data_IF_650326856981
#
_entry.id   IF_650326856981
#
_cell.length_a   1.000
_cell.length_b   1.000
_cell.length_c   1.000
_cell.angle_alpha   90.00
_cell.angle_beta   90.00
_cell.angle_gamma   90.00
#
_symmetry.space_group_name_H-M   'P 1'
#
loop_
_entity.id
_entity.type
_entity.pdbx_description
1 polymer ?
#
# COMPACT_ATOMS: atom_id res chain seq x y z
N UNK A 1 -2.38 -59.80 19.66
CA UNK A 1 -2.58 -58.90 20.64
C UNK A 1 -1.44 -57.93 20.62
N UNK A 2 -0.97 -58.28 20.72
CA UNK A 2 0.24 -57.25 20.62
C UNK A 2 0.61 -56.29 19.48
N UNK A 3 -0.17 -56.97 17.94
CA UNK A 3 0.15 -55.97 17.02
C UNK A 3 -0.95 -55.32 16.59
N UNK A 4 -1.93 -55.37 17.18
CA UNK A 4 -3.38 -54.47 17.19
C UNK A 4 -2.87 -53.41 18.18
N UNK A 5 -2.49 -53.07 19.00
CA UNK A 5 -2.45 -52.32 20.47
C UNK A 5 -1.01 -51.77 20.22
N UNK A 6 -0.04 -51.90 19.30
CA UNK A 6 1.20 -51.24 18.50
C UNK A 6 0.19 -50.13 17.71
N UNK A 7 -0.62 -50.78 16.60
CA UNK A 7 -1.22 -49.95 15.73
C UNK A 7 -2.40 -48.67 16.34
N UNK A 8 -3.17 -49.02 17.41
CA UNK A 8 -4.08 -48.42 17.99
C UNK A 8 -3.10 -47.02 19.11
N UNK A 9 -1.88 -47.17 19.13
CA UNK A 9 -1.13 -46.74 19.67
C UNK A 9 -0.29 -45.65 18.86
N UNK A 10 0.06 -45.91 17.78
CA UNK A 10 0.68 -45.20 16.22
C UNK A 10 -0.55 -44.65 15.65
N UNK A 11 -2.09 -44.74 15.91
CA UNK A 11 -2.75 -43.86 15.38
C UNK A 11 -3.25 -42.95 16.81
N UNK A 12 -3.43 -43.21 17.29
CA UNK A 12 -3.23 -42.01 18.89
C UNK A 12 -2.34 -41.36 18.75
N UNK A 13 -0.77 -41.44 18.84
CA UNK A 13 0.21 -40.56 18.50
C UNK A 13 0.32 -40.06 17.38
N UNK A 14 -0.55 -40.36 16.18
CA UNK A 14 -0.55 -39.35 14.91
C UNK A 14 -1.65 -38.47 14.91
N UNK A 15 -2.93 -38.77 15.93
CA UNK A 15 -3.96 -38.25 16.03
C UNK A 15 -4.13 -36.89 16.71
N UNK A 16 -2.83 -37.16 18.06
CA UNK A 16 -2.30 -36.38 18.93
C UNK A 16 -0.82 -35.60 18.68
N UNK A 17 -0.82 -35.48 17.54
CA UNK A 17 0.60 -34.33 17.32
C UNK A 17 -0.27 -33.06 17.13
N UNK A 18 0.14 -31.93 17.93
CA UNK A 18 -0.50 -30.64 18.32
C UNK A 18 0.24 -30.51 16.61
N UNK A 19 -1.25 -29.72 15.88
CA UNK A 19 -1.47 -29.57 14.87
C UNK A 19 -0.33 -28.06 14.76
N UNK A 20 1.01 -28.20 14.72
CA UNK A 20 2.22 -27.25 14.52
C UNK A 20 1.44 -26.12 14.07
N UNK A 21 0.79 -24.94 14.84
CA UNK A 21 0.61 -23.58 14.19
C UNK A 21 1.48 -22.87 13.33
N UNK A 22 0.69 -23.34 12.09
CA UNK A 22 1.01 -23.03 10.66
C UNK A 22 1.25 -21.22 10.79
N UNK A 23 2.49 -20.83 11.45
CA UNK A 23 2.28 -19.23 11.88
C UNK A 23 2.53 -18.74 10.72
N UNK A 24 1.75 -17.65 10.14
CA UNK A 24 1.59 -16.88 9.15
C UNK A 24 2.50 -16.30 8.21
N UNK A 25 3.89 -16.76 8.90
CA UNK A 25 5.23 -16.15 8.61
C UNK A 25 5.83 -17.30 7.83
N UNK A 26 5.55 -18.44 7.52
CA UNK A 26 6.08 -19.35 6.81
C UNK A 26 5.85 -19.21 4.70
N UNK A 27 6.38 -17.72 4.68
CA UNK A 27 6.92 -17.52 3.68
C UNK A 27 8.41 -17.22 3.38
N UNK A 28 8.95 -17.40 2.31
CA UNK A 28 10.15 -17.29 2.16
C UNK A 28 10.83 -15.96 2.61
N UNK A 29 9.94 -15.11 3.27
CA UNK A 29 10.72 -13.76 3.30
C UNK A 29 10.78 -13.60 4.33
N UNK A 30 12.46 -13.84 4.59
CA UNK A 30 13.02 -13.11 5.91
C UNK A 30 13.47 -14.78 6.98
N UNK A 31 13.71 -14.71 8.37
CA UNK A 31 14.67 -15.77 8.70
C UNK A 31 15.71 -16.53 8.42
N UNK A 32 16.41 -16.30 7.64
CA UNK A 32 17.49 -16.50 7.05
C UNK A 32 18.50 -17.05 7.59
N UNK A 33 19.12 -18.04 7.55
CA UNK A 33 20.33 -18.65 8.80
C UNK A 33 21.04 -19.07 7.72
N UNK A 34 22.28 -19.66 8.21
CA UNK A 34 23.05 -19.98 7.79
C UNK A 34 23.43 -20.86 6.32
N UNK A 35 22.39 -22.12 7.23
CA UNK A 35 21.64 -22.93 6.38
C UNK A 35 20.10 -22.87 5.84
N UNK A 36 20.18 -22.09 5.33
CA UNK A 36 18.18 -21.96 5.06
C UNK A 36 18.21 -21.80 3.48
N UNK A 37 17.53 -22.83 2.67
CA UNK A 37 17.36 -23.43 1.40
C UNK A 37 16.29 -22.16 1.04
N UNK A 38 15.55 -21.19 1.64
CA UNK A 38 14.36 -20.35 1.21
C UNK A 38 15.50 -19.26 0.12
N UNK A 39 16.66 -19.19 0.09
CA UNK A 39 17.51 -18.52 -0.68
C UNK A 39 17.26 -19.03 -2.09
N UNK A 40 17.29 -20.39 -2.70
CA UNK A 40 17.06 -21.18 -3.73
C UNK A 40 15.14 -20.81 -4.24
N UNK A 41 14.64 -20.10 -3.54
CA UNK A 41 12.85 -19.54 -3.61
C UNK A 41 13.48 -18.59 -4.64
N UNK A 42 14.17 -17.71 -5.01
CA UNK A 42 14.06 -16.29 -5.82
C UNK A 42 15.66 -16.17 -6.09
N UNK A 43 16.67 -17.13 -6.06
CA UNK A 43 18.23 -16.89 -6.46
C UNK A 43 18.52 -18.14 -7.23
N UNK A 44 19.06 -18.11 -8.31
CA UNK A 44 20.15 -19.38 -9.13
C UNK A 44 21.44 -19.01 -9.36
N UNK A 45 22.14 -19.75 -8.46
CA UNK A 45 23.88 -19.16 -8.19
C UNK A 45 24.50 -19.66 -9.94
N UNK A 46 23.58 -19.99 -10.63
CA UNK A 46 24.64 -20.47 -11.84
C UNK A 46 23.49 -20.18 -13.01
N UNK A 47 22.43 -20.30 -12.98
CA UNK A 47 21.44 -20.59 -13.81
C UNK A 47 20.40 -19.05 -14.00
N UNK A 48 20.38 -18.34 -13.21
CA UNK A 48 19.70 -16.97 -12.89
C UNK A 48 19.27 -16.49 -14.46
N UNK A 49 18.30 -16.08 -14.61
CA UNK A 49 17.58 -15.74 -15.72
C UNK A 49 17.75 -13.92 -15.75
N UNK A 50 17.40 -13.19 -14.78
CA UNK A 50 18.05 -11.91 -14.52
C UNK A 50 18.80 -11.77 -13.65
N UNK A 51 18.81 -10.25 -13.31
CA UNK A 51 19.87 -9.89 -12.52
C UNK A 51 20.01 -9.73 -11.26
N UNK A 52 21.02 -9.79 -10.46
CA UNK A 52 20.93 -10.41 -9.00
C UNK A 52 20.83 -11.91 -8.97
N UNK A 53 21.34 -12.63 -9.62
CA UNK A 53 21.20 -13.98 -9.74
C UNK A 53 19.50 -14.76 -9.46
N UNK A 54 18.33 -13.84 -10.30
CA UNK A 54 16.98 -14.24 -9.84
C UNK A 54 16.67 -15.15 -10.92
N UNK A 55 15.84 -15.51 -10.42
CA UNK A 55 14.81 -16.68 -11.35
C UNK A 55 14.54 -16.00 -12.81
N UNK A 56 13.24 -15.06 -12.00
CA UNK A 56 13.25 -14.03 -13.00
C UNK A 56 13.02 -12.85 -12.73
N UNK A 57 12.66 -11.62 -13.54
CA UNK A 57 12.54 -10.12 -13.44
C UNK A 57 11.37 -9.81 -12.79
N UNK A 58 11.09 -9.18 -11.91
CA UNK A 58 10.26 -8.17 -11.05
C UNK A 58 9.31 -7.83 -12.34
N UNK A 59 8.00 -8.11 -12.46
CA UNK A 59 6.89 -8.82 -11.18
C UNK A 59 6.99 -10.05 -11.19
N UNK A 60 7.39 -10.65 -12.50
CA UNK A 60 7.14 -12.08 -12.95
C UNK A 60 7.75 -13.57 -11.73
N UNK A 61 8.79 -13.01 -10.90
CA UNK A 61 9.60 -13.72 -9.89
C UNK A 61 8.23 -13.73 -8.64
N UNK A 62 7.44 -12.12 -8.16
CA UNK A 62 6.88 -12.16 -7.40
C UNK A 62 5.47 -12.73 -7.83
N UNK A 63 4.91 -12.92 -8.54
CA UNK A 63 3.67 -13.62 -9.51
C UNK A 63 3.89 -15.10 -9.29
N UNK A 64 4.92 -15.64 -8.98
CA UNK A 64 5.34 -16.92 -9.31
C UNK A 64 4.05 -17.66 -7.86
N UNK A 65 4.55 -16.77 -6.75
CA UNK A 65 3.48 -17.50 -5.56
C UNK A 65 2.37 -16.41 -4.90
N UNK A 66 2.50 -15.20 -5.66
CA UNK A 66 1.29 -14.05 -5.43
C UNK A 66 0.56 -13.96 -6.45
N UNK A 67 0.51 -14.58 -7.57
CA UNK A 67 -0.72 -14.71 -8.99
C UNK A 67 -1.53 -15.32 -8.46
N UNK A 68 -2.68 -14.96 -9.86
CA UNK A 68 -4.35 -15.76 -9.98
C UNK A 68 -4.37 -16.96 -9.40
N UNK A 69 -3.28 -17.78 -10.12
CA UNK A 69 -3.30 -19.34 -9.98
C UNK A 69 -2.35 -19.79 -8.95
N UNK A 70 -1.54 -19.73 -8.91
CA UNK A 70 -0.56 -19.87 -7.27
C UNK A 70 -0.81 -20.30 -6.37
N UNK A 71 -0.49 -21.44 -5.81
CA UNK A 71 -0.51 -21.60 -4.10
C UNK A 71 0.49 -21.32 -2.89
N UNK A 72 1.02 -20.39 -3.90
CA UNK A 72 2.93 -19.87 -3.42
C UNK A 72 2.78 -19.04 -1.97
N UNK A 73 1.85 -18.81 -1.75
CA UNK A 73 1.34 -17.46 -0.74
C UNK A 73 -0.21 -17.34 -0.38
N UNK A 74 -0.19 -16.92 0.35
CA UNK A 74 -1.85 -16.54 1.11
C UNK A 74 -2.61 -15.42 0.56
N UNK A 75 -1.33 -14.71 -0.07
CA UNK A 75 -2.05 -13.55 -1.13
C UNK A 75 -1.96 -13.77 -2.76
N UNK A 76 -3.18 -13.30 -2.90
CA UNK A 76 -3.56 -12.96 -4.43
C UNK A 76 -3.40 -11.88 -5.25
N UNK A 77 -2.31 -11.37 -5.05
CA UNK A 77 -2.47 -9.46 -5.36
C UNK A 77 -2.14 -9.10 -6.70
N UNK A 78 -2.46 -9.99 -7.77
CA UNK A 78 -3.17 -10.02 -9.09
C UNK A 78 -4.75 -9.89 -8.95
N UNK A 79 -5.32 -10.78 -8.22
CA UNK A 79 -6.87 -10.66 -7.81
C UNK A 79 -7.46 -9.99 -6.74
N UNK A 80 -6.32 -9.63 -5.79
CA UNK A 80 -6.72 -8.61 -4.78
C UNK A 80 -7.32 -9.76 -3.68
N UNK A 81 -7.35 -10.87 -3.45
CA UNK A 81 -7.84 -11.86 -2.77
C UNK A 81 -6.98 -12.83 -2.16
N UNK A 82 -7.00 -12.98 -0.40
CA UNK A 82 -6.56 -13.56 0.20
C UNK A 82 -6.83 -15.55 0.26
N UNK A 83 -5.69 -16.28 0.67
CA UNK A 83 -6.30 -17.76 0.36
C UNK A 83 -7.78 -18.35 1.24
N UNK A 84 -8.17 -17.06 1.64
CA UNK A 84 -9.97 -17.56 1.93
C UNK A 84 -11.08 -16.57 1.17
N UNK A 85 -10.61 -15.89 0.16
CA UNK A 85 -10.93 -15.32 -1.22
C UNK A 85 -11.95 -14.06 -0.41
N UNK A 86 -10.96 -13.43 0.51
CA UNK A 86 -11.15 -12.38 1.32
C UNK A 86 -10.59 -11.21 0.70
N UNK A 87 -11.05 -10.07 0.44
CA UNK A 87 -10.22 -8.95 -0.39
C UNK A 87 -8.89 -8.76 0.33
N UNK A 88 -7.63 -7.82 -0.11
CA UNK A 88 -6.66 -6.98 0.54
C UNK A 88 -6.92 -5.81 0.05
N UNK A 89 -6.37 -5.66 1.06
CA UNK A 89 -5.90 -3.63 1.36
C UNK A 89 -4.75 -3.34 0.26
N UNK A 90 -4.11 -4.50 -0.30
CA UNK A 90 -3.07 -4.57 -0.85
C UNK A 90 -2.43 -5.53 -1.84
N UNK A 91 -3.83 -5.61 -2.60
CA UNK A 91 -3.67 -6.19 -4.12
C UNK A 91 -4.29 -5.72 -5.11
N UNK A 92 -4.89 -6.10 -5.94
CA UNK A 92 -5.78 -5.52 -7.62
C UNK A 92 -4.90 -4.64 -8.37
N UNK A 93 -4.06 -6.11 -8.67
CA UNK A 93 -3.48 -5.16 -10.39
C UNK A 93 -4.34 -5.96 -11.34
N UNK A 94 -5.16 -6.78 -11.28
CA UNK A 94 -5.52 -6.98 -12.47
C UNK A 94 -7.37 -6.72 -11.82
N UNK A 95 -7.31 -7.76 -11.21
CA UNK A 95 -8.93 -7.66 -10.28
C UNK A 95 -8.94 -7.12 -9.17
N UNK A 96 -10.14 -6.10 -8.68
CA UNK A 96 -10.08 -6.16 -7.37
C UNK A 96 -11.16 -6.36 -6.88
N UNK A 97 -11.29 -6.50 -5.62
CA UNK A 97 -12.55 -7.12 -4.68
C UNK A 97 -12.63 -5.70 -3.61
N UNK A 98 -13.73 -4.75 -4.23
CA UNK A 98 -14.06 -3.75 -3.45
C UNK A 98 -15.01 -3.62 -3.54
N UNK A 99 -15.90 -2.55 -2.54
CA UNK A 99 -17.14 -2.29 -2.47
C UNK A 99 -17.12 -0.44 -3.33
N UNK A 100 -17.65 -0.40 -4.46
CA UNK A 100 -17.60 0.73 -4.92
C UNK A 100 -18.41 2.05 -4.76
N UNK A 101 -19.33 1.65 -3.55
CA UNK A 101 -20.53 2.97 -3.17
C UNK A 101 -21.39 1.69 -2.40
N UNK A 102 -22.72 1.95 -2.78
CA UNK A 102 -23.89 1.45 -2.12
C UNK A 102 -24.48 0.11 -2.63
N UNK A 103 -23.92 -0.36 -3.35
CA UNK A 103 -23.68 -1.92 -4.61
C UNK A 103 -23.53 -3.10 -3.55
N UNK A 104 -22.63 -2.90 -2.46
CA UNK A 104 -21.97 -3.57 -1.93
C UNK A 104 -20.72 -4.35 -2.38
N UNK A 105 -19.72 -5.44 -2.05
CA UNK A 105 -18.69 -5.89 -2.54
C UNK A 105 -19.05 -6.38 -3.64
N UNK A 106 -18.14 -5.93 -4.45
CA UNK A 106 -18.35 -7.08 -5.97
C UNK A 106 -16.48 -6.96 -6.41
N UNK A 107 -16.48 -8.37 -7.44
CA UNK A 107 -14.52 -8.37 -8.02
C UNK A 107 -14.91 -7.09 -9.30
N UNK A 108 -14.31 -6.92 -9.45
CA UNK A 108 -14.21 -5.69 -10.70
C UNK A 108 -13.16 -5.41 -11.48
N UNK A 109 -12.67 -5.14 -13.09
CA UNK A 109 -11.45 -4.36 -13.40
C UNK A 109 -11.01 -4.00 -12.50
N UNK A 110 -9.48 -4.00 -12.99
CA UNK A 110 -8.87 -2.44 -12.50
C UNK A 110 -9.24 -1.63 -13.52
N UNK A 111 -9.04 -0.30 -13.04
CA UNK A 111 -9.70 0.43 -13.96
C UNK A 111 -8.29 1.35 -13.55
N UNK A 112 -7.40 1.72 -12.62
CA UNK A 112 -6.24 2.57 -12.29
C UNK A 112 -5.38 1.82 -10.83
N UNK A 113 -4.12 1.49 -11.07
CA UNK A 113 -2.76 0.99 -10.05
C UNK A 113 -2.02 1.76 -10.36
N UNK A 114 -0.97 1.70 -9.39
CA UNK A 114 0.33 1.43 -9.54
C UNK A 114 1.13 0.46 -10.71
N UNK A 115 1.53 1.09 -11.41
CA UNK A 115 1.94 -0.13 -12.56
C UNK A 115 3.53 -0.40 -11.89
N UNK A 116 3.43 -1.84 -11.88
CA UNK A 116 4.64 -2.76 -11.22
C UNK A 116 5.63 -3.07 -11.96
N UNK A 117 5.26 -3.15 -13.38
CA UNK A 117 6.07 -3.64 -14.66
C UNK A 117 6.64 -3.51 -14.71
N UNK A 118 7.64 -2.18 -14.30
CA UNK A 118 8.75 -1.08 -15.20
C UNK A 118 8.20 -0.12 -16.21
N UNK A 119 7.26 0.02 -16.41
CA UNK A 119 6.76 0.76 -17.27
C UNK A 119 7.46 1.79 -16.83
N UNK A 120 7.60 3.23 -17.81
CA UNK A 120 7.61 4.76 -17.98
C UNK A 120 6.44 5.24 -16.90
N UNK A 121 6.24 5.69 -15.72
CA UNK A 121 5.63 6.30 -15.56
C UNK A 121 5.64 7.78 -14.80
N UNK A 122 4.69 8.31 -14.51
CA UNK A 122 4.67 9.99 -13.84
C UNK A 122 4.24 9.74 -12.21
N UNK A 123 5.13 10.01 -11.58
CA UNK A 123 4.94 10.15 -9.77
C UNK A 123 4.26 11.60 -9.86
N UNK A 124 3.61 11.96 -9.97
CA UNK A 124 2.80 13.26 -9.69
C UNK A 124 2.63 13.47 -8.20
N UNK A 125 2.75 15.23 -8.30
CA UNK A 125 3.78 15.42 -6.89
C UNK A 125 4.40 15.44 -6.49
N UNK A 126 5.53 14.73 -6.83
CA UNK A 126 7.01 14.77 -6.36
C UNK A 126 7.39 16.08 -6.81
N UNK A 127 8.73 16.30 -6.10
CA UNK A 127 9.32 17.00 -5.33
C UNK A 127 8.69 18.29 -4.83
N UNK A 128 9.57 19.68 -4.43
CA UNK A 128 9.55 20.56 -3.09
C UNK A 128 8.01 21.56 -4.11
N UNK A 129 7.19 21.90 -3.07
CA UNK A 129 6.52 23.18 -3.45
C UNK A 129 6.99 24.17 -4.32
N UNK A 130 6.02 24.40 -5.43
CA UNK A 130 6.83 25.18 -6.07
C UNK A 130 5.90 26.05 -6.98
N UNK A 131 6.05 27.53 -7.26
CA UNK A 131 5.20 28.95 -8.18
C UNK A 131 5.75 28.39 -9.65
N UNK A 132 6.35 27.27 -10.08
CA UNK A 132 6.25 27.02 -11.45
C UNK A 132 5.70 25.66 -11.42
N UNK A 133 4.61 26.07 -12.13
CA UNK A 133 4.09 24.56 -13.17
C UNK A 133 4.81 23.24 -13.39
N UNK A 134 4.66 22.58 -12.68
CA UNK A 134 5.31 21.35 -13.10
C UNK A 134 4.50 19.97 -11.81
N UNK A 135 3.98 19.15 -12.98
CA UNK A 135 3.14 17.70 -12.55
C UNK A 135 3.64 16.89 -11.44
N UNK A 136 4.97 17.18 -11.36
CA UNK A 136 5.58 15.87 -10.95
C UNK A 136 7.12 15.19 -11.40
N UNK A 137 7.47 14.17 -11.41
CA UNK A 137 9.04 13.26 -11.56
C UNK A 137 8.10 12.27 -12.81
N UNK A 138 8.52 12.17 -14.39
CA UNK A 138 7.97 11.92 -15.04
C UNK A 138 9.20 10.52 -15.42
N UNK A 139 8.89 9.65 -16.52
CA UNK A 139 10.04 8.09 -16.72
C UNK A 139 10.15 7.32 -15.29
N UNK A 140 9.25 7.18 -14.74
CA UNK A 140 9.74 6.14 -13.22
C UNK A 140 9.65 4.99 -13.76
N UNK A 141 10.24 3.78 -13.88
CA UNK A 141 10.14 2.33 -13.69
C UNK A 141 9.79 2.09 -12.87
N UNK A 142 8.59 1.52 -12.29
CA UNK A 142 8.16 1.52 -10.76
C UNK A 142 8.20 -0.71 -10.79
N UNK A 143 8.74 -0.79 -9.53
CA UNK A 143 8.48 -2.51 -9.79
C UNK A 143 8.54 -2.90 -8.38
N UNK A 144 7.88 -4.09 -8.02
CA UNK A 144 7.24 -4.82 -6.48
C UNK A 144 8.33 -4.02 -5.26
N UNK A 145 9.84 -4.28 -5.77
CA UNK A 145 10.87 -3.94 -4.92
C UNK A 145 11.17 -2.48 -4.81
N UNK A 146 10.22 -1.97 -5.13
CA UNK A 146 10.79 -0.13 -4.98
C UNK A 146 10.11 -0.14 -3.72
N UNK A 147 8.60 -0.55 -3.11
CA UNK A 147 7.91 -0.38 -2.19
C UNK A 147 8.03 -1.71 -1.22
N UNK A 148 8.46 -2.99 -1.50
CA UNK A 148 8.54 -3.84 -0.68
C UNK A 148 10.37 -4.24 -0.39
N UNK A 149 10.70 -4.89 0.50
CA UNK A 149 11.77 -5.79 0.93
C UNK A 149 11.78 -7.10 0.86
N UNK A 150 11.86 -7.91 -0.35
CA UNK A 150 11.54 -9.35 -0.32
C UNK A 150 12.37 -9.90 0.72
N UNK A 151 13.83 -9.38 1.44
CA UNK A 151 14.20 -10.12 2.75
C UNK A 151 13.74 -9.66 3.85
N UNK A 152 12.69 -9.54 4.06
CA UNK A 152 12.15 -9.54 5.69
C UNK A 152 12.62 -8.53 6.38
N UNK A 153 13.47 -7.61 6.28
CA UNK A 153 13.99 -6.97 6.74
C UNK A 153 13.97 -5.48 6.64
N UNK A 154 12.55 -5.00 6.21
CA UNK A 154 12.47 -3.35 5.37
C UNK A 154 12.76 -2.54 6.13
N UNK A 155 12.82 -2.67 7.38
CA UNK A 155 12.65 -1.14 8.85
C UNK A 155 14.07 -1.12 9.18
N UNK A 156 14.26 -0.03 10.30
CA UNK A 156 15.63 0.80 10.73
C UNK A 156 16.26 -0.91 11.18
N UNK A 157 18.24 -1.08 11.23
CA UNK A 157 18.69 -2.04 11.99
C UNK A 157 17.97 -3.22 11.26
N UNK A 158 17.38 -3.41 10.51
CA UNK A 158 16.80 -4.51 9.66
C UNK A 158 15.55 -5.41 9.83
N UNK A 159 14.45 -4.06 10.78
CA UNK A 159 13.30 -5.06 11.71
C UNK A 159 12.44 -5.41 10.61
N UNK A 160 11.38 -6.10 10.79
CA UNK A 160 10.42 -6.42 10.04
C UNK A 160 9.37 -4.86 10.15
N UNK A 161 8.91 -5.13 8.97
CA UNK A 161 8.11 -3.68 8.66
C UNK A 161 6.43 -4.07 8.53
N UNK A 162 5.37 -3.32 8.53
CA UNK A 162 4.23 -3.27 7.87
C UNK A 162 4.20 -4.38 6.30
N UNK A 163 3.85 -5.32 6.16
CA UNK A 163 3.94 -6.23 4.69
C UNK A 163 4.99 -6.14 3.79
N UNK A 164 6.09 -6.19 4.80
CA UNK A 164 7.67 -5.82 4.32
C UNK A 164 7.94 -4.70 3.67
N UNK A 165 6.93 -3.61 3.71
CA UNK A 165 7.31 -2.42 3.35
C UNK A 165 9.03 -1.24 3.63
N UNK A 166 9.34 -0.77 2.50
CA UNK A 166 11.01 -0.71 2.88
C UNK A 166 10.96 1.07 3.77
N UNK A 167 11.26 0.35 4.92
CA UNK A 167 11.26 1.48 5.97
C UNK A 167 12.68 2.34 6.28
N UNK A 168 13.70 2.00 5.62
CA UNK A 168 15.16 2.02 6.21
C UNK A 168 15.76 2.45 4.68
N UNK A 169 16.47 3.68 4.51
CA UNK A 169 17.34 4.00 3.29
C UNK A 169 19.20 3.16 3.88
N UNK A 170 18.94 2.23 4.85
CA UNK A 170 20.58 1.75 5.01
C UNK A 170 21.15 1.19 4.14
N UNK A 171 19.94 0.66 3.03
CA UNK A 171 20.78 0.52 1.57
C UNK A 171 21.28 0.99 0.29
N UNK A 172 20.80 2.58 0.88
CA UNK A 172 21.66 4.05 0.39
C UNK A 172 21.32 4.33 -1.06
N UNK A 173 20.13 4.30 -1.55
CA UNK A 173 19.12 5.17 -2.33
C UNK A 173 17.69 5.93 -1.61
N UNK A 174 17.45 6.80 -2.51
CA UNK A 174 16.37 7.42 -2.62
C UNK A 174 15.64 6.52 -3.04
N UNK A 175 14.05 5.94 -3.27
CA UNK A 175 13.33 5.45 -3.85
C UNK A 175 13.24 5.82 -5.54
N UNK A 176 13.59 6.77 -5.55
CA UNK A 176 13.73 7.34 -6.97
C UNK A 176 15.24 8.06 -6.97
N UNK A 177 16.09 7.88 -7.19
CA UNK A 177 17.55 8.93 -8.04
C UNK A 177 17.04 8.41 -9.54
N UNK A 178 16.55 10.14 -9.57
CA UNK A 178 16.45 10.30 -11.29
C UNK A 178 18.22 10.26 -11.62
N UNK A 179 18.33 9.33 -12.79
CA UNK A 179 19.08 10.20 -13.33
C UNK A 179 19.90 11.25 -13.78
N UNK A 180 19.29 12.29 -13.04
CA UNK A 180 19.93 13.55 -13.55
C UNK A 180 19.90 14.60 -11.97
N UNK A 181 19.83 14.17 -11.17
CA UNK A 181 20.44 15.19 -9.77
C UNK A 181 18.86 15.54 -9.45
N UNK A 182 19.02 15.74 -8.12
CA UNK A 182 18.32 17.19 -7.30
C UNK A 182 17.33 16.56 -7.19
N UNK A 183 16.62 15.23 -6.17
CA UNK A 183 16.42 14.88 -5.04
C UNK A 183 16.93 13.82 -4.29
N UNK A 184 17.11 14.41 -2.95
CA UNK A 184 17.61 13.44 -2.37
C UNK A 184 16.70 13.64 -1.16
N UNK A 185 15.95 12.55 -1.20
CA UNK A 185 14.88 12.33 0.33
C UNK A 185 15.64 12.16 1.46
N UNK A 186 15.24 12.71 2.20
CA UNK A 186 16.47 13.17 3.79
C UNK A 186 16.31 11.61 4.88
N UNK A 187 14.79 11.18 4.68
CA UNK A 187 14.71 10.14 6.05
C UNK A 187 13.26 9.53 5.03
N UNK A 188 13.84 8.10 5.06
CA UNK A 188 12.68 7.03 5.30
C UNK A 188 11.85 6.85 6.33
N UNK A 189 10.68 6.33 6.13
CA UNK A 189 9.59 6.34 7.43
C UNK A 189 9.54 4.45 7.78
N UNK A 190 9.92 4.24 8.50
CA UNK A 190 9.51 2.42 8.97
C UNK A 190 7.97 2.64 9.75
N UNK A 191 7.30 1.94 8.73
CA UNK A 191 5.60 1.33 9.39
C UNK A 191 6.54 0.10 10.06
N UNK A 192 5.66 0.13 11.24
CA UNK A 192 5.83 -0.99 12.37
C UNK A 192 5.09 -2.40 11.65
N UNK A 193 5.73 -3.56 11.61
CA UNK A 193 4.30 -4.27 11.60
C UNK A 193 3.62 -4.53 12.85
N UNK A 194 2.35 -5.27 12.58
CA UNK A 194 1.52 -5.65 13.55
C UNK A 194 1.56 -6.63 14.24
N UNK A 195 1.51 -6.66 15.11
CA UNK A 195 1.20 -7.55 15.86
C UNK A 195 0.50 -8.95 15.84
N UNK A 196 -0.32 -8.88 15.18
CA UNK A 196 -1.34 -9.81 14.74
C UNK A 196 -1.40 -9.25 12.81
N UNK A 197 -1.42 -10.46 12.12
CA UNK A 197 -1.15 -9.95 10.55
C UNK A 197 -2.60 -10.27 10.04
N UNK A 198 -3.85 -9.30 10.14
CA UNK A 198 -4.94 -9.55 9.79
C UNK A 198 -5.22 -8.60 8.55
N UNK A 199 -5.20 -7.92 7.51
CA UNK A 199 -4.79 -7.47 6.44
C UNK A 199 -5.97 -7.22 5.40
N UNK A 200 -7.32 -7.84 5.57
CA UNK A 200 -8.24 -7.95 4.77
C UNK A 200 -9.09 -6.48 5.20
N UNK A 201 -10.01 -6.78 3.64
CA UNK A 201 -11.04 -5.70 3.82
C UNK A 201 -12.55 -6.57 4.75
N UNK A 202 -12.63 -5.93 5.94
CA UNK A 202 -13.93 -6.63 6.55
C UNK A 202 -15.23 -6.37 6.11
N UNK A 203 -16.00 -7.48 6.43
CA UNK A 203 -16.84 -7.83 5.29
C UNK A 203 -17.86 -6.38 5.68
N UNK A 204 -18.13 -5.35 6.52
CA UNK A 204 -18.53 -4.38 7.01
C UNK A 204 -17.77 -3.30 5.70
N UNK A 205 -17.23 -3.20 4.78
CA UNK A 205 -16.70 -2.63 3.82
C UNK A 205 -16.30 -1.57 4.66
N UNK A 206 -15.47 -1.94 5.88
CA UNK A 206 -14.87 -1.02 6.80
C UNK A 206 -13.33 -0.69 6.05
N UNK A 207 -13.10 0.02 4.57
CA UNK A 207 -11.90 0.59 4.19
C UNK A 207 -11.42 1.32 5.53
N UNK A 208 -12.13 1.88 6.21
CA UNK A 208 -12.04 2.61 7.39
C UNK A 208 -11.27 2.28 8.32
N UNK A 209 -9.93 1.99 8.87
CA UNK A 209 -9.70 1.62 10.53
C UNK A 209 -9.45 0.17 10.41
N UNK A 210 -8.27 -0.64 10.33
CA UNK A 210 -7.86 -0.59 12.05
C UNK A 210 -6.20 -1.02 11.98
N UNK A 211 -5.68 0.88 11.52
CA UNK A 211 -4.33 0.78 12.40
C UNK A 211 -4.34 1.38 13.29
N UNK A 212 -5.16 1.04 14.48
CA UNK A 212 -5.59 1.13 15.59
C UNK A 212 -4.42 1.43 16.61
N UNK A 213 -2.87 0.74 16.01
CA UNK A 213 -1.81 1.37 16.76
C UNK A 213 -0.76 2.59 16.56
N UNK A 214 -0.56 3.00 17.57
CA UNK A 214 0.38 3.68 17.92
C UNK A 214 1.62 3.30 17.94
N UNK A 215 2.86 3.87 17.20
CA UNK A 215 4.06 3.85 16.75
C UNK A 215 4.97 4.76 17.12
N UNK A 216 5.94 4.63 17.86
CA UNK A 216 7.15 5.85 18.31
C UNK A 216 6.12 7.26 18.07
N UNK A 217 5.20 7.60 18.54
CA UNK A 217 4.56 8.26 18.92
C UNK A 217 3.73 8.47 17.68
N UNK A 218 3.10 8.09 16.82
CA UNK A 218 2.67 8.20 15.56
C UNK A 218 1.69 7.15 15.10
N UNK A 219 0.45 7.51 14.79
CA UNK A 219 -0.70 6.88 14.25
C UNK A 219 0.11 5.64 12.83
N UNK A 220 -0.49 4.37 13.01
CA UNK A 220 -0.01 3.64 11.80
C UNK A 220 -0.48 4.28 10.23
N UNK A 221 -1.59 5.01 10.74
CA UNK A 221 -1.97 6.15 9.58
C UNK A 221 -0.81 7.22 8.82
N UNK A 222 -0.60 8.09 10.12
CA UNK A 222 0.68 8.63 9.79
C UNK A 222 1.52 8.19 8.98
N UNK A 223 2.30 7.18 9.58
CA UNK A 223 3.34 6.24 9.33
C UNK A 223 3.11 6.26 7.87
N UNK A 224 1.82 5.42 6.84
CA UNK A 224 1.48 5.46 5.96
C UNK A 224 1.61 6.38 4.75
N UNK A 225 1.30 7.47 5.38
CA UNK A 225 1.03 9.06 4.72
C UNK A 225 2.48 9.64 4.52
N UNK A 226 3.13 9.34 5.30
CA UNK A 226 4.40 9.56 5.41
C UNK A 226 5.41 8.95 4.55
N UNK A 227 5.09 7.29 4.27
CA UNK A 227 5.70 6.39 3.70
C UNK A 227 5.41 6.88 1.89
N UNK A 228 4.16 7.11 1.84
CA UNK A 228 3.12 7.49 0.30
C UNK A 228 3.96 9.14 0.18
N UNK A 229 4.11 10.10 1.16
CA UNK A 229 4.62 11.11 1.13
C UNK A 229 6.18 10.97 0.24
N UNK A 230 6.95 10.25 0.23
CA UNK A 230 8.66 9.79 -0.22
C UNK A 230 8.16 9.62 -1.40
N UNK A 231 7.37 9.37 -2.15
CA UNK A 231 7.25 9.73 -3.48
C UNK A 231 6.06 10.85 -3.86
N UNK A 232 4.82 10.88 -3.07
CA UNK A 232 3.86 12.03 -3.43
C UNK A 232 4.90 13.32 -2.28
N UNK A 233 5.72 13.78 -2.44
CA UNK A 233 5.80 14.95 -1.57
C UNK A 233 4.95 16.22 -1.39
N UNK A 234 4.76 16.27 -2.30
CA UNK A 234 3.59 18.03 -1.94
C UNK A 234 2.13 17.33 -1.95
N UNK A 235 1.94 16.08 -2.10
CA UNK A 235 0.32 15.49 -0.98
C UNK A 235 0.09 15.56 0.00
N UNK A 236 1.18 15.64 0.77
CA UNK A 236 1.08 15.90 1.75
C UNK A 236 1.55 17.30 2.92
N UNK A 237 0.17 17.26 3.40
CA UNK A 237 -0.13 17.58 4.11
C UNK A 237 -0.26 17.99 5.62
N UNK A 238 0.12 18.45 6.36
CA UNK A 238 0.50 18.31 7.91
C UNK A 238 -0.86 19.34 8.88
N UNK A 239 -0.93 18.66 9.70
CA UNK A 239 -2.05 19.79 10.68
C UNK A 239 -1.35 20.15 12.29
N UNK A 240 -0.36 20.24 12.56
CA UNK A 240 0.73 20.64 13.76
C UNK A 240 0.19 21.97 14.79
N UNK A 241 0.18 21.32 16.14
CA UNK A 241 0.04 22.61 17.04
C UNK A 241 1.13 23.65 16.41
N UNK A 242 2.10 23.66 16.06
CA UNK A 242 3.03 25.05 15.55
C UNK A 242 2.86 25.25 14.24
N UNK A 243 1.80 24.65 13.72
CA UNK A 243 1.29 25.59 12.06
C UNK A 243 0.08 24.53 11.97
N UNK A 244 -0.76 25.28 12.64
CA UNK A 244 -2.61 24.60 12.30
C UNK A 244 -2.81 24.70 10.80
N UNK A 245 -2.95 23.56 10.03
CA UNK A 245 -3.08 23.73 8.68
C UNK A 245 -4.83 23.84 8.12
N UNK A 246 -5.51 24.85 7.42
CA UNK A 246 -6.28 24.67 6.80
C UNK A 246 -6.07 24.65 5.39
N UNK A 247 -5.30 23.38 5.41
CA UNK A 247 -4.53 23.13 4.27
C UNK A 247 -5.83 23.45 2.58
N UNK A 248 -7.02 22.72 2.68
CA UNK A 248 -8.03 22.77 1.98
C UNK A 248 -8.11 24.53 1.96
N UNK A 249 -7.91 25.34 2.32
CA UNK A 249 -8.35 26.76 2.40
C UNK A 249 -7.05 27.85 2.44
N UNK A 250 -5.92 27.41 2.58
CA UNK A 250 -4.30 28.10 2.65
C UNK A 250 -3.70 27.66 1.86
N UNK A 251 -3.64 28.22 0.76
CA UNK A 251 -2.92 28.20 -0.38
C UNK A 251 -1.28 27.77 0.11
N UNK A 252 -0.87 27.14 -0.50
CA UNK A 252 0.88 26.43 -0.40
C UNK A 252 1.60 27.36 -0.74
N UNK A 253 1.46 27.97 -1.74
CA UNK A 253 2.59 28.32 -3.18
C UNK A 253 2.73 27.80 -4.47
N UNK A 254 1.99 26.47 -3.95
CA UNK A 254 2.11 25.67 -5.04
C UNK A 254 1.48 25.79 -6.82
N UNK A 255 1.45 26.00 -7.60
CA UNK A 255 1.18 26.11 -8.73
C UNK A 255 0.11 25.22 -8.83
N UNK A 256 0.02 24.06 -9.10
CA UNK A 256 -0.56 23.24 -9.09
C UNK A 256 -1.00 22.56 -7.97
N UNK A 257 -0.77 22.37 -6.80
CA UNK A 257 -0.73 21.48 -6.19
C UNK A 257 -1.46 22.35 -4.41
N UNK A 258 -1.69 23.43 -5.14
CA UNK A 258 -2.46 25.07 -4.06
C UNK A 258 -2.92 24.36 -2.79
N UNK A 259 -4.22 23.96 -3.17
CA UNK A 259 -4.99 22.93 -1.49
C UNK A 259 -4.82 21.83 -1.62
N UNK A 260 -5.10 21.24 -0.35
CA UNK A 260 -4.50 19.96 0.09
C UNK A 260 -6.06 19.62 1.18
N UNK A 261 -6.36 18.35 1.11
CA UNK A 261 -6.79 17.58 2.21
C UNK A 261 -5.47 17.58 3.10
N UNK A 262 -5.67 18.07 4.37
CA UNK A 262 -4.91 17.16 5.86
C UNK A 262 -4.91 15.79 5.71
N UNK A 263 -3.71 15.21 5.54
CA UNK A 263 -3.42 13.54 5.39
C UNK A 263 -2.32 13.35 6.94
N UNK A 264 -2.14 14.08 7.37
CA UNK A 264 -1.48 14.05 8.38
C UNK A 264 -1.88 14.53 9.77
N UNK A 265 -1.97 14.13 10.93
CA UNK A 265 -2.54 14.86 11.95
C UNK A 265 -1.64 14.39 13.50
N UNK A 266 -0.51 15.05 13.99
CA UNK A 266 -0.05 15.00 15.27
C UNK A 266 -1.13 15.62 16.36
N UNK A 267 -2.16 16.23 16.21
CA UNK A 267 -2.46 16.90 17.51
C UNK A 267 -3.75 15.95 17.82
N UNK A 268 -4.25 14.64 17.51
CA UNK A 268 -5.24 13.62 18.38
C UNK A 268 -6.25 14.67 18.00
N UNK A 269 -6.48 16.01 17.43
CA UNK A 269 -8.10 16.43 17.43
C UNK A 269 -8.66 16.35 15.83
N UNK A 270 -7.50 15.53 14.96
CA UNK A 270 -8.12 15.23 13.25
C UNK A 270 -8.66 15.64 12.93
N UNK A 271 -9.82 15.90 12.02
CA UNK A 271 -10.73 16.41 11.37
C UNK A 271 -11.56 17.64 11.93
N UNK A 272 -11.72 16.93 13.39
CA UNK A 272 -12.69 18.12 14.44
C UNK A 272 -11.54 19.23 14.52
N UNK A 273 -10.22 19.46 14.20
CA UNK A 273 -9.76 20.63 14.47
C UNK A 273 -10.00 21.59 13.37
N UNK A 274 -10.53 21.55 12.33
CA UNK A 274 -11.19 22.21 11.18
C UNK A 274 -12.44 21.89 10.73
N UNK A 275 -12.93 20.82 11.50
CA UNK A 275 -14.72 20.31 11.27
C UNK A 275 -15.61 20.62 12.65
N UNK A 276 -14.66 20.98 13.90
CA UNK A 276 -16.07 21.07 14.74
C UNK A 276 -16.79 21.54 15.31
N UNK A 277 -16.95 22.76 14.31
CA UNK A 277 -18.52 24.15 14.29
C UNK A 277 -19.42 23.02 13.00
N UNK A 278 -19.15 22.02 12.81
CA UNK A 278 -19.92 21.56 11.42
C UNK A 278 -20.80 20.52 11.24
N UNK A 279 -20.21 19.07 12.04
CA UNK A 279 -20.55 18.44 12.15
C UNK A 279 -20.51 17.60 13.68
N UNK A 280 -21.50 16.80 13.88
CA UNK A 280 -21.44 16.49 15.43
C UNK A 280 -21.02 14.81 15.31
N UNK A 281 -21.27 14.15 14.76
CA UNK A 281 -21.01 12.68 14.39
C UNK A 281 -20.26 11.76 13.28
N UNK A 282 -19.25 11.04 13.13
CA UNK A 282 -19.21 10.71 12.03
C UNK A 282 -17.84 11.17 10.91
N UNK A 283 -16.52 11.61 11.61
CA UNK A 283 -15.42 11.30 10.98
C UNK A 283 -14.45 10.57 11.49
N UNK A 284 -13.20 10.14 10.54
CA UNK A 284 -12.21 9.49 10.91
C UNK A 284 -11.34 10.53 11.77
N UNK A 285 -10.56 10.37 13.07
CA UNK A 285 -10.35 10.73 13.50
C UNK A 285 -8.93 11.19 13.16
N UNK A 286 -8.34 10.72 12.07
CA UNK A 286 -7.17 10.43 11.33
C UNK A 286 -6.46 10.44 10.23
N UNK A 287 -7.00 11.32 8.93
CA UNK A 287 -7.03 10.93 7.70
C UNK A 287 -5.90 10.77 6.92
N UNK A 288 -5.69 9.88 6.36
CA UNK A 288 -4.42 9.25 5.30
C UNK A 288 -4.48 9.23 4.10
N UNK A 289 -3.69 8.87 3.65
CA UNK A 289 -3.38 8.85 1.88
C UNK A 289 -4.36 7.42 1.64
N UNK A 290 -4.79 6.18 2.49
CA UNK A 290 -5.44 5.05 2.28
C UNK A 290 -7.15 5.46 2.86
N UNK A 291 -7.10 6.64 3.19
CA UNK A 291 -8.72 6.98 3.60
C UNK A 291 -9.36 7.28 2.54
N UNK A 292 -8.96 7.54 1.66
CA UNK A 292 -9.29 8.37 -0.19
C UNK A 292 -8.62 6.85 -1.00
N UNK A 293 -7.41 6.61 -0.93
CA UNK A 293 -7.12 5.60 -1.64
C UNK A 293 -6.71 4.23 -1.22
N UNK A 294 -6.87 3.51 -2.61
CA UNK A 294 -6.12 2.01 -2.47
C UNK A 294 -4.77 1.90 -3.08
N UNK A 295 -3.79 1.09 -2.16
CA UNK A 295 -2.61 1.17 -2.17
C UNK A 295 -2.20 0.72 -3.81
N UNK A 296 -2.76 -0.11 -4.03
CA UNK A 296 -2.61 -0.99 -5.29
C UNK A 296 -3.04 -0.41 -6.60
N UNK A 297 -4.48 -1.01 -6.96
CA UNK A 297 -4.85 -0.72 -7.55
C UNK A 297 -6.81 -0.54 -7.30
N UNK A 298 -7.57 0.08 -8.29
CA UNK A 298 -8.99 0.12 -8.03
C UNK A 298 -9.47 0.25 -8.75
N UNK A 299 -10.75 -0.45 -9.00
CA UNK A 299 -12.24 -0.78 -10.03
C UNK A 299 -13.00 0.04 -9.96
N UNK A 300 -12.93 1.49 -9.54
CA UNK A 300 -13.76 2.63 -8.97
C UNK A 300 -13.89 3.04 -10.36
N UNK A 301 -15.41 3.61 -10.72
CA UNK A 301 -15.44 4.41 -12.23
C UNK A 301 -15.78 5.25 -12.51
N UNK A 302 -15.24 6.02 -12.85
CA UNK A 302 -15.52 7.82 -13.10
C UNK A 302 -16.91 8.02 -13.64
N UNK A 303 -17.69 8.86 -13.66
CA UNK A 303 -18.70 9.37 -14.36
C UNK A 303 -18.46 10.74 -14.87
N UNK A 304 -19.47 11.35 -15.43
CA UNK A 304 -19.27 12.68 -16.75
C UNK A 304 -18.87 14.02 -16.22
N UNK A 305 -18.67 14.11 -14.83
CA UNK A 305 -17.94 15.22 -13.76
C UNK A 305 -16.47 14.53 -13.76
N UNK A 306 -16.36 13.33 -13.43
CA UNK A 306 -15.25 12.94 -12.56
C UNK A 306 -14.23 12.64 -13.70
N UNK A 307 -14.67 12.00 -14.98
CA UNK A 307 -13.71 11.67 -15.79
C UNK A 307 -13.31 12.55 -16.74
N UNK A 308 -13.92 13.78 -16.69
CA UNK A 308 -13.50 15.00 -17.80
C UNK A 308 -12.65 16.20 -16.96
N UNK A 309 -11.61 15.74 -15.48
CA UNK A 309 -10.91 15.90 -14.98
C UNK A 309 -9.14 16.08 -16.00
N UNK A 310 -8.89 16.79 -15.99
CA UNK A 310 -7.46 16.97 -16.65
C UNK A 310 -6.20 16.33 -16.05
N UNK A 311 -5.28 16.28 -16.39
CA UNK A 311 -4.15 15.49 -15.78
C UNK A 311 -3.26 16.51 -15.16
N UNK A 312 -2.65 16.99 -14.29
CA UNK A 312 -1.87 18.00 -13.03
C UNK A 312 -1.28 18.57 -14.21
N UNK A 313 -0.82 17.87 -15.55
CA UNK A 313 0.13 18.45 -16.40
C UNK A 313 -0.63 18.89 -17.68
N UNK A 314 -2.18 18.81 -17.54
CA UNK A 314 -3.00 20.04 -18.40
C UNK A 314 -3.43 18.52 -19.70
N UNK A 315 -3.25 17.40 -19.78
CA UNK A 315 -3.39 16.28 -20.47
C UNK A 315 -4.72 15.95 -20.46
N UNK A 316 -5.72 15.56 -21.45
CA UNK A 316 -7.01 15.56 -21.32
C UNK A 316 -7.02 13.38 -21.45
N UNK A 317 -7.61 12.61 -20.56
CA UNK A 317 -7.33 11.26 -20.49
C UNK A 317 -8.18 10.84 -22.12
N UNK A 318 -6.91 9.67 -22.34
CA UNK A 318 -7.01 9.00 -23.11
C UNK A 318 -8.58 8.05 -22.68
N UNK A 319 -8.68 7.47 -21.30
CA UNK A 319 -9.81 6.44 -20.95
C UNK A 319 -9.99 6.89 -19.40
N UNK A 320 -11.29 6.74 -19.71
CA UNK A 320 -12.21 7.72 -18.83
C UNK A 320 -11.90 7.26 -16.95
N UNK A 321 -12.00 6.05 -17.15
CA UNK A 321 -11.76 5.57 -15.81
C UNK A 321 -10.39 5.39 -15.06
N UNK A 322 -9.46 5.53 -16.06
CA UNK A 322 -7.97 5.84 -15.89
C UNK A 322 -7.68 6.60 -14.35
N UNK A 323 -8.93 7.57 -14.67
CA UNK A 323 -8.53 8.83 -13.98
C UNK A 323 -8.99 8.51 -12.72
N UNK A 324 -9.37 7.16 -12.23
CA UNK A 324 -9.87 6.97 -10.32
C UNK A 324 -9.02 7.33 -9.44
N UNK A 325 -7.49 7.08 -10.23
CA UNK A 325 -6.65 7.94 -9.59
C UNK A 325 -6.37 6.84 -7.84
N UNK A 326 -6.61 5.64 -8.35
CA UNK A 326 -6.76 4.89 -6.96
C UNK A 326 -7.47 5.04 -6.20
N UNK A 327 -8.85 5.80 -6.07
CA UNK A 327 -9.68 6.25 -5.33
C UNK A 327 -10.66 4.77 -5.00
N UNK A 328 -10.99 4.73 -4.09
CA UNK A 328 -11.79 3.98 -3.47
C UNK A 328 -13.47 3.25 -3.69
N UNK A 329 -13.89 4.31 -3.96
CA UNK A 329 -15.53 4.82 -4.44
C UNK A 329 -15.45 5.17 -5.66
N UNK A 330 -16.98 4.42 -6.37
CA UNK A 330 -17.06 5.36 -7.71
C UNK A 330 -17.46 6.99 -7.66
N UNK A 331 -17.19 7.75 -8.73
CA UNK A 331 -17.51 9.29 -9.03
C UNK A 331 -16.94 10.17 -7.85
N UNK A 332 -15.35 10.06 -7.03
CA UNK A 332 -15.53 10.56 -6.66
C UNK A 332 -16.08 9.97 -5.10
N UNK A 333 -16.96 9.07 -5.01
CA UNK A 333 -17.57 9.07 -3.70
C UNK A 333 -17.03 9.07 -2.39
N UNK A 334 -15.48 9.24 -2.26
CA UNK A 334 -14.80 9.00 -1.33
C UNK A 334 -15.12 10.78 -0.45
N UNK A 335 -15.46 11.90 -1.55
CA UNK A 335 -15.68 13.14 -1.13
C UNK A 335 -17.18 12.96 -0.04
N UNK A 336 -17.85 12.53 -0.80
CA UNK A 336 -19.21 12.30 -0.08
C UNK A 336 -19.53 11.37 1.07
N UNK A 337 -18.54 10.48 1.28
CA UNK A 337 -18.84 9.42 2.41
C UNK A 337 -18.17 10.48 3.64
N UNK A 338 -17.48 11.63 3.49
CA UNK A 338 -17.14 12.42 4.36
C UNK A 338 -18.22 13.59 4.44
N UNK A 339 -18.07 14.36 3.69
CA UNK A 339 -18.94 15.33 3.40
C UNK A 339 -20.94 15.54 3.75
N UNK A 340 -21.01 14.23 3.02
CA UNK A 340 -22.37 13.97 3.15
C UNK A 340 -23.34 15.39 2.09
N UNK A 341 -22.84 15.66 1.45
CA UNK A 341 -24.29 16.95 1.04
C UNK A 341 -24.92 16.15 0.00
#
# INVERSE_FOLDING_TARGET
MKTRLLLAIVLFMIFYLPASLLLADNGPHGGYTASTDACAGCHRTHTAAAASLLLSTSPNLCLTCHGSSTTGADTNVTDGLDSMSRPLRGGGFEWVSMDPGTVGRQTLPVTSNHTTNGGSNTVWGYGLISATANPGLADVPLTCTDCHNPHGRGGAGGAATYRLLKGDNVSNLPLFTNNNGTVTQTSSVDIPDEPTKMYYISADGDYFGNHGGFYNGMSANAAMTAWCAQCHTRYKAENTQASPSESGHTDSGDTIFAFRHVTNVEDNLGCASCHASTHGNFMPPYPACVTCHMAHGTGARMGNNSDNVPWPDGTTTPDADARSALLRLDNRGVCQDCHQK
#
